data_IF_165850542736
#
_entry.id   IF_165850542736
#
_cell.length_a   1.000
_cell.length_b   1.000
_cell.length_c   1.000
_cell.angle_alpha   90.00
_cell.angle_beta   90.00
_cell.angle_gamma   90.00
#
_symmetry.space_group_name_H-M   'P 1'
#
loop_
_entity.id
_entity.type
_entity.pdbx_description
1 polymer ?
#
# COMPACT_ATOMS: atom_id res chain seq x y z
N UNK A 1 -13.75 6.61 -7.23
CA UNK A 1 -13.82 7.91 -6.95
C UNK A 1 -14.06 9.06 -5.20
N UNK A 2 -14.70 7.99 -4.47
CA UNK A 2 -14.67 8.66 -3.08
C UNK A 2 -13.56 7.97 -2.33
N UNK A 3 -12.84 7.02 -2.56
CA UNK A 3 -11.39 6.95 -2.07
C UNK A 3 -10.35 7.74 -2.60
N UNK A 4 -10.12 8.03 -4.23
CA UNK A 4 -9.45 8.43 -4.86
C UNK A 4 -9.42 10.52 -4.20
N UNK A 5 -10.51 10.67 -3.92
CA UNK A 5 -10.82 12.06 -3.09
C UNK A 5 -10.64 11.87 -1.39
N UNK A 6 -10.56 11.11 -1.00
CA UNK A 6 -10.47 10.75 0.55
C UNK A 6 -8.81 10.77 0.78
N UNK A 7 -8.45 10.30 -0.32
CA UNK A 7 -6.23 9.77 -0.23
C UNK A 7 -6.34 11.17 -0.56
N UNK A 8 -6.84 11.83 -1.85
CA UNK A 8 -6.18 13.38 -1.88
C UNK A 8 -6.51 14.53 -0.66
N UNK A 9 -7.68 14.14 0.05
CA UNK A 9 -7.14 15.39 1.16
C UNK A 9 -6.91 14.57 2.28
N UNK A 10 -5.87 13.48 2.56
CA UNK A 10 -5.49 12.69 3.26
C UNK A 10 -5.96 12.42 4.43
N UNK A 11 -7.03 12.27 4.45
CA UNK A 11 -7.88 10.86 5.64
C UNK A 11 -7.31 9.85 5.75
N UNK A 12 -7.29 9.00 7.09
CA UNK A 12 -6.86 8.33 7.70
C UNK A 12 -7.66 6.74 6.60
N UNK A 13 -7.06 6.03 6.58
CA UNK A 13 -7.49 4.75 6.20
C UNK A 13 -8.65 4.45 6.83
N UNK A 14 -8.47 3.94 8.02
CA UNK A 14 -9.84 3.46 9.45
C UNK A 14 -10.76 4.44 9.08
N UNK A 15 -10.43 5.39 8.62
CA UNK A 15 -11.74 6.20 8.37
C UNK A 15 -12.73 6.39 7.06
N UNK A 16 -11.88 5.85 5.89
CA UNK A 16 -12.03 5.89 4.35
C UNK A 16 -13.04 4.45 4.40
N UNK A 17 -12.01 3.66 5.16
CA UNK A 17 -13.13 1.87 5.21
C UNK A 17 -14.48 2.20 6.35
N UNK A 18 -14.45 2.72 7.02
CA UNK A 18 -15.87 2.92 7.72
C UNK A 18 -16.68 4.11 7.09
N UNK A 19 -16.32 5.23 6.19
CA UNK A 19 -17.44 5.52 5.46
C UNK A 19 -17.75 4.49 3.86
N UNK A 20 -17.23 3.53 3.80
CA UNK A 20 -17.47 2.73 3.11
C UNK A 20 -18.59 1.49 3.43
N UNK A 21 -18.34 1.34 4.47
CA UNK A 21 -18.39 0.19 5.38
C UNK A 21 -17.76 -1.07 4.50
N UNK A 22 -16.63 -0.99 4.77
CA UNK A 22 -15.23 -2.07 4.38
C UNK A 22 -14.49 -1.94 5.71
N UNK A 23 -13.93 -3.93 5.73
CA UNK A 23 -12.97 -3.97 6.53
C UNK A 23 -11.30 -3.35 6.22
N UNK A 24 -10.74 -3.20 6.69
CA UNK A 24 -9.04 -2.53 6.66
C UNK A 24 -8.61 -3.62 5.17
N UNK A 25 -8.71 -4.96 4.86
CA UNK A 25 -8.23 -5.82 4.25
C UNK A 25 -9.16 -5.50 2.50
N UNK A 26 -10.24 -5.32 3.20
CA UNK A 26 -11.38 -4.81 1.97
C UNK A 26 -10.58 -2.91 1.13
N UNK A 27 -10.77 -2.36 1.74
CA UNK A 27 -9.81 -1.20 1.68
C UNK A 27 -8.61 -1.06 0.92
N UNK A 28 -7.68 -2.40 1.02
CA UNK A 28 -6.68 -2.26 0.72
C UNK A 28 -6.36 -3.04 -0.73
N UNK A 29 -7.51 -3.97 -1.05
CA UNK A 29 -7.89 -4.69 -1.92
C UNK A 29 -8.45 -3.46 -3.43
N UNK A 30 -9.64 -2.53 -2.57
CA UNK A 30 -9.93 -1.62 -3.23
C UNK A 30 -8.74 -0.59 -3.81
N UNK A 31 -7.82 -0.12 -3.27
CA UNK A 31 -6.86 0.56 -3.88
C UNK A 31 -6.41 -0.02 -4.75
N UNK A 32 -5.70 -1.67 -4.40
CA UNK A 32 -4.86 -2.18 -5.13
C UNK A 32 -5.22 -2.29 -6.71
N UNK A 33 -6.72 -2.07 -6.35
CA UNK A 33 -7.58 -2.35 -8.01
C UNK A 33 -7.28 -0.69 -8.93
N UNK A 34 -7.79 -0.12 -7.78
CA UNK A 34 -7.57 1.36 -8.15
C UNK A 34 -6.21 1.40 -8.93
N UNK A 35 -4.58 1.35 -8.10
CA UNK A 35 -3.85 1.48 -9.03
C UNK A 35 -3.24 0.26 -9.76
N UNK A 36 -3.74 -0.66 -9.72
CA UNK A 36 -4.31 -1.79 -10.83
C UNK A 36 -4.69 -0.91 -12.26
N UNK A 37 -5.51 -0.20 -12.10
CA UNK A 37 -6.21 0.43 -13.16
C UNK A 37 -5.77 1.33 -14.06
N UNK A 38 -3.94 2.06 -13.40
CA UNK A 38 -3.30 3.28 -13.70
C UNK A 38 -3.58 4.15 -12.89
N UNK A 39 -4.31 4.39 -12.03
CA UNK A 39 -4.43 5.47 -10.85
C UNK A 39 -3.14 5.24 -10.45
N UNK A 40 -2.59 6.93 -10.19
CA UNK A 40 -1.49 7.29 -9.23
C UNK A 40 -2.04 7.67 -7.97
N UNK A 41 -1.85 7.20 -6.89
CA UNK A 41 -2.51 8.00 -5.41
C UNK A 41 -1.02 8.00 -4.51
N UNK A 42 -0.77 9.53 -3.67
CA UNK A 42 -0.12 9.04 -2.78
C UNK A 42 -0.23 8.86 -1.35
N UNK A 43 -0.15 7.68 -0.76
CA UNK A 43 -0.29 7.48 0.56
C UNK A 43 0.65 7.66 1.40
N UNK A 44 1.69 8.20 1.45
CA UNK A 44 3.08 8.61 1.87
C UNK A 44 2.72 9.46 3.46
N UNK A 45 1.67 10.14 3.51
CA UNK A 45 1.07 10.79 4.66
C UNK A 45 0.46 9.74 5.31
N UNK A 46 -0.16 8.22 5.25
CA UNK A 46 -0.46 7.27 5.90
C UNK A 46 0.54 6.52 6.26
N UNK A 47 1.49 5.82 5.40
CA UNK A 47 2.24 4.91 5.65
C UNK A 47 3.27 5.26 6.75
N UNK A 48 3.44 7.23 7.16
CA UNK A 48 4.42 7.39 8.01
C UNK A 48 4.02 7.67 9.14
N UNK A 49 2.32 6.95 9.88
CA UNK A 49 1.65 7.25 10.65
C UNK A 49 1.22 5.83 10.69
N UNK A 50 1.32 4.58 10.17
CA UNK A 50 1.55 3.83 10.25
C UNK A 50 2.14 2.82 10.70
N UNK A 51 3.82 2.91 9.91
CA UNK A 51 4.81 2.02 10.22
C UNK A 51 5.87 2.88 10.17
N UNK A 52 7.23 2.93 11.21
CA UNK A 52 8.58 3.36 11.08
C UNK A 52 8.83 3.26 9.85
N UNK A 53 9.87 4.34 9.42
CA UNK A 53 10.64 5.32 7.86
C UNK A 53 11.32 3.55 7.74
N UNK A 54 11.99 3.35 8.60
CA UNK A 54 12.91 2.17 8.74
C UNK A 54 12.44 1.07 7.85
N UNK A 55 10.98 0.72 8.32
CA UNK A 55 10.51 -0.29 7.54
C UNK A 55 9.74 -0.27 6.30
N UNK A 56 9.58 0.86 6.03
CA UNK A 56 8.86 1.45 4.74
C UNK A 56 10.44 1.50 3.26
N UNK A 57 11.35 1.47 3.95
CA UNK A 57 12.18 1.93 3.26
C UNK A 57 12.65 0.28 2.98
N UNK A 58 12.85 -0.44 3.89
CA UNK A 58 13.33 -2.01 3.93
C UNK A 58 12.17 -2.60 2.85
N UNK A 59 11.33 -2.59 3.28
CA UNK A 59 10.29 -3.57 2.04
C UNK A 59 10.10 -2.94 0.87
N UNK A 60 10.52 -1.66 0.39
CA UNK A 60 10.24 -0.54 -0.68
C UNK A 60 11.84 -0.94 -1.62
N UNK A 61 12.54 -1.45 -0.80
CA UNK A 61 14.29 -1.34 -1.16
C UNK A 61 13.91 -3.09 -1.89
N UNK A 62 13.08 -3.69 -1.23
CA UNK A 62 13.27 -5.17 -1.64
C UNK A 62 12.01 -5.30 -3.32
N UNK A 63 11.40 -4.43 -2.97
CA UNK A 63 10.68 -4.19 -4.58
C UNK A 63 11.39 -3.25 -5.68
N UNK A 64 12.09 -2.67 -4.87
CA UNK A 64 12.88 -1.77 -6.45
C UNK A 64 14.18 -2.59 -6.61
N UNK A 65 14.97 -3.70 -6.04
CA UNK A 65 16.28 -3.62 -6.10
C UNK A 65 16.44 -5.59 -6.09
N UNK A 66 15.34 -6.58 -4.99
CA UNK A 66 15.62 -7.40 -5.15
C UNK A 66 14.18 -8.72 -6.01
N UNK A 67 13.14 -7.77 -5.94
CA UNK A 67 12.00 -8.81 -6.08
C UNK A 67 11.97 -9.12 -7.66
N UNK A 68 11.44 -9.95 -8.14
CA UNK A 68 11.73 -9.96 -9.75
C UNK A 68 10.82 -9.59 -10.36
N UNK A 69 9.59 -9.37 -9.76
CA UNK A 69 8.33 -8.73 -10.24
C UNK A 69 7.49 -8.12 -8.61
N UNK A 70 6.72 -7.68 -9.02
CA UNK A 70 5.68 -6.84 -7.84
C UNK A 70 5.14 -7.83 -7.24
N UNK A 71 4.57 -8.89 -7.21
CA UNK A 71 3.81 -10.14 -6.64
C UNK A 71 3.67 -10.07 -5.08
N UNK A 72 3.05 -9.57 -4.52
CA UNK A 72 2.06 -10.23 -3.46
C UNK A 72 2.40 -11.49 -2.79
N UNK A 73 2.10 -12.41 -2.79
CA UNK A 73 2.47 -13.59 -2.82
C UNK A 73 4.04 -13.56 -2.85
N UNK A 74 4.72 -13.47 -3.40
CA UNK A 74 6.16 -13.66 -3.47
C UNK A 74 6.94 -12.66 -2.32
N UNK A 75 6.35 -11.53 -2.07
CA UNK A 75 6.43 -10.55 -0.92
C UNK A 75 6.30 -11.00 -0.15
N UNK A 76 5.58 -11.81 0.27
CA UNK A 76 4.94 -12.24 1.61
C UNK A 76 5.82 -13.56 1.99
N UNK A 77 5.92 -14.16 0.91
CA UNK A 77 6.89 -15.76 1.16
C UNK A 77 8.25 -14.79 1.80
N UNK A 78 9.08 -13.80 1.14
CA UNK A 78 10.21 -13.32 1.41
C UNK A 78 10.47 -12.49 2.52
N UNK A 79 9.46 -11.59 2.96
CA UNK A 79 9.18 -10.58 3.71
C UNK A 79 8.51 -11.32 5.58
N UNK A 80 7.78 -11.87 5.01
CA UNK A 80 6.54 -12.35 6.17
C UNK A 80 6.91 -12.98 7.56
N UNK A 81 8.65 -12.93 7.39
CA UNK A 81 8.61 -13.32 8.62
C UNK A 81 8.98 -12.18 9.69
N UNK A 82 9.17 -11.21 8.90
CA UNK A 82 9.65 -9.60 9.55
C UNK A 82 8.56 -8.62 9.88
N UNK A 83 7.87 -8.84 8.48
CA UNK A 83 6.22 -7.87 8.44
C UNK A 83 5.44 -8.46 8.15
N UNK A 84 4.41 -7.60 8.70
CA UNK A 84 2.79 -7.96 8.64
C UNK A 84 2.56 -8.15 7.31
N UNK A 85 1.47 -8.85 6.75
CA UNK A 85 0.87 -8.61 5.77
C UNK A 85 0.57 -6.80 5.12
N UNK A 86 -0.17 -6.51 6.07
CA UNK A 86 -0.69 -4.84 5.71
C UNK A 86 0.58 -4.25 5.50
N UNK A 87 1.76 -4.30 6.25
CA UNK A 87 3.09 -3.32 6.15
C UNK A 87 2.82 -3.99 4.70
N UNK A 88 3.47 -4.93 4.18
CA UNK A 88 3.81 -5.16 2.47
C UNK A 88 3.17 -4.84 1.91
N UNK A 89 1.65 -4.76 1.85
CA UNK A 89 0.81 -4.20 1.10
C UNK A 89 0.78 -2.95 0.66
N UNK A 90 0.86 -2.10 1.60
CA UNK A 90 1.20 -0.83 2.31
C UNK A 90 2.12 -0.10 1.20
N UNK A 91 3.33 -0.70 1.27
CA UNK A 91 4.26 -0.30 0.78
C UNK A 91 4.64 -0.87 -0.73
N UNK A 92 4.53 -1.94 -1.10
CA UNK A 92 3.35 -2.12 -2.05
C UNK A 92 2.91 -1.55 -3.61
N UNK A 93 2.05 -0.59 -2.96
CA UNK A 93 1.01 -0.36 -3.34
C UNK A 93 1.32 1.51 -3.31
N UNK A 94 2.46 1.73 -2.30
CA UNK A 94 3.52 3.02 -2.71
C UNK A 94 4.39 2.60 -4.18
N UNK A 95 4.96 1.96 -4.20
CA UNK A 95 5.98 0.86 -4.91
C UNK A 95 5.89 1.54 -6.73
N UNK A 96 4.07 0.66 -6.36
CA UNK A 96 3.26 0.45 -7.74
C UNK A 96 3.47 1.67 -7.94
N UNK A 97 2.72 3.02 -7.28
CA UNK A 97 2.10 4.46 -7.97
C UNK A 97 3.36 5.26 -8.00
N UNK A 98 4.19 4.61 -7.64
CA UNK A 98 5.71 5.52 -7.93
C UNK A 98 6.64 4.95 -8.98
N UNK A 99 6.87 3.91 -9.25
CA UNK A 99 7.59 3.18 -10.18
C UNK A 99 6.88 2.31 -11.62
N UNK A 100 5.45 2.08 -11.29
CA UNK A 100 4.69 1.79 -11.96
C UNK A 100 3.91 2.31 -13.27
N UNK A 101 4.57 1.98 -14.26
CA UNK A 101 4.08 2.94 -15.67
C UNK A 101 3.98 4.92 -15.11
#
# INVERSE_FOLDING_TARGET
>A
IFIIQSIDRKMDFEDIARAKDLDFDELLTEIEGIVNSGTKLDISYYLREFMDEDKIEDIYLYFKEDAESDSLDAAIDELGADYTEEEIRLVRIKFMCEQGN
#
